data_IF_868830939136
#
_entry.id   IF_868830939136
#
_cell.length_a   1.000
_cell.length_b   1.000
_cell.length_c   1.000
_cell.angle_alpha   90.00
_cell.angle_beta   90.00
_cell.angle_gamma   90.00
#
_symmetry.space_group_name_H-M   'P 1'
#
loop_
_entity.id
_entity.type
_entity.pdbx_description
1 polymer ?
#
# COMPACT_ATOMS: atom_id res chain seq x y z
N UNK A 1 -3.23 38.12 43.77
CA UNK A 1 -4.43 38.19 42.99
C UNK A 1 -3.14 38.11 41.15
N UNK A 2 -2.70 36.37 41.40
CA UNK A 2 -2.32 36.56 39.94
C UNK A 2 -3.60 35.26 39.47
N UNK A 3 -4.32 35.25 38.34
CA UNK A 3 -4.78 34.45 37.83
C UNK A 3 -4.35 33.49 36.97
N UNK A 4 -3.13 32.58 36.67
CA UNK A 4 -3.38 31.58 35.91
C UNK A 4 -3.72 31.14 35.07
N UNK A 5 -4.25 31.85 33.47
CA UNK A 5 -4.96 31.43 32.70
C UNK A 5 -3.92 30.26 31.70
N UNK A 6 -4.88 28.94 32.24
CA UNK A 6 -4.55 27.71 31.90
C UNK A 6 -5.33 27.57 30.30
N UNK A 7 -4.40 28.26 29.19
CA UNK A 7 -5.07 27.68 28.28
C UNK A 7 -5.05 26.23 27.64
N UNK A 8 -6.22 25.78 27.71
CA UNK A 8 -6.14 24.27 27.26
C UNK A 8 -6.02 24.43 26.03
N UNK A 9 -4.99 24.09 24.82
CA UNK A 9 -4.84 23.85 23.51
C UNK A 9 -5.88 22.90 23.00
N UNK A 10 -6.96 23.04 22.76
CA UNK A 10 -7.73 21.56 22.10
C UNK A 10 -7.06 21.16 20.99
N UNK A 11 -5.95 20.21 21.00
CA UNK A 11 -5.89 19.42 20.07
C UNK A 11 -6.80 18.73 19.14
N UNK A 12 -7.57 19.18 18.22
CA UNK A 12 -8.52 18.83 17.23
C UNK A 12 -7.85 18.00 16.78
N UNK A 13 -7.65 16.67 16.61
CA UNK A 13 -7.29 15.14 16.45
C UNK A 13 -7.18 15.03 14.81
N UNK A 14 -5.89 14.96 14.75
CA UNK A 14 -5.48 15.22 12.94
C UNK A 14 -6.78 13.86 12.41
N UNK A 15 -7.34 14.45 11.04
CA UNK A 15 -7.98 13.59 10.12
C UNK A 15 -7.32 12.29 9.90
N UNK A 16 -8.49 11.50 10.46
CA UNK A 16 -7.69 9.86 10.11
C UNK A 16 -7.90 9.48 8.55
N UNK A 17 -6.74 9.48 7.96
CA UNK A 17 -6.85 8.93 6.48
C UNK A 17 -7.45 7.97 5.85
N UNK A 18 -8.00 7.95 4.93
CA UNK A 18 -8.98 6.78 4.26
C UNK A 18 -8.04 5.80 3.86
N UNK A 19 -7.58 4.65 4.24
CA UNK A 19 -7.01 3.77 3.28
C UNK A 19 -7.48 2.52 2.50
N UNK A 20 -7.40 3.12 0.83
CA UNK A 20 -7.38 1.74 -0.20
C UNK A 20 -6.66 0.89 -0.27
N UNK A 21 -7.00 -0.12 -0.39
CA UNK A 21 -5.96 -1.26 -0.71
C UNK A 21 -6.86 -1.53 -2.12
N UNK A 22 -5.91 -1.38 -3.02
CA UNK A 22 -5.75 -2.04 -4.96
C UNK A 22 -5.18 -3.67 -4.57
N UNK A 23 -5.79 -4.60 -5.07
CA UNK A 23 -5.33 -5.62 -4.99
C UNK A 23 -5.44 -6.52 -6.44
N UNK A 24 -4.70 -6.50 -7.53
CA UNK A 24 -4.67 -7.08 -8.89
C UNK A 24 -4.06 -8.48 -8.65
N UNK A 25 -5.04 -9.54 -9.28
CA UNK A 25 -4.49 -10.98 -9.42
C UNK A 25 -3.51 -10.92 -10.51
N UNK A 26 -2.83 -12.09 -10.49
CA UNK A 26 -1.95 -12.36 -11.36
C UNK A 26 -0.82 -11.18 -12.19
N UNK A 27 -0.43 -9.98 -11.25
CA UNK A 27 0.15 -9.15 -11.72
C UNK A 27 1.93 -9.42 -11.55
N UNK A 28 2.18 -9.34 -12.88
CA UNK A 28 3.73 -9.01 -12.50
C UNK A 28 4.54 -8.25 -12.23
N UNK A 29 5.50 -8.59 -11.60
CA UNK A 29 6.37 -7.12 -11.45
C UNK A 29 6.59 -6.10 -12.14
N UNK A 30 6.81 -6.81 -13.60
CA UNK A 30 7.41 -5.84 -14.74
C UNK A 30 5.93 -5.72 -16.05
N UNK A 31 4.62 -5.78 -15.21
CA UNK A 31 3.79 -5.17 -16.16
C UNK A 31 3.44 -4.01 -15.84
N UNK A 32 4.44 -3.10 -15.26
CA UNK A 32 3.82 -1.81 -15.07
C UNK A 32 4.80 -0.99 -15.90
N UNK A 33 4.31 0.11 -16.89
CA UNK A 33 4.98 0.82 -17.79
C UNK A 33 5.76 1.78 -17.31
N UNK A 34 5.79 2.37 -16.15
CA UNK A 34 6.99 2.92 -15.14
C UNK A 34 7.58 1.96 -14.55
N UNK A 35 7.73 1.23 -14.36
CA UNK A 35 8.98 -0.37 -13.99
C UNK A 35 9.48 -1.20 -15.54
N UNK A 36 9.56 -0.03 -16.70
CA UNK A 36 10.29 -0.50 -17.78
C UNK A 36 9.77 -1.36 -18.64
N UNK A 37 8.33 -1.22 -18.51
CA UNK A 37 7.48 -2.14 -19.79
C UNK A 37 7.26 -1.05 -20.87
N UNK A 38 7.58 -1.06 -22.04
CA UNK A 38 7.42 -0.62 -23.47
C UNK A 38 6.38 -0.70 -23.66
N UNK A 39 6.02 -1.59 -23.83
CA UNK A 39 4.61 -2.38 -24.41
C UNK A 39 3.31 -1.92 -23.20
N UNK A 40 3.50 -2.65 -22.18
CA UNK A 40 2.15 -2.40 -21.49
C UNK A 40 2.02 -0.54 -21.09
N UNK A 41 0.38 -0.12 -21.48
CA UNK A 41 -0.02 0.84 -20.84
C UNK A 41 -0.24 0.91 -20.08
N UNK A 42 -0.03 1.55 -18.85
CA UNK A 42 -0.51 1.91 -17.10
C UNK A 42 -0.62 3.66 -16.97
N UNK A 43 -0.98 4.06 -17.66
CA UNK A 43 -0.95 5.23 -17.22
C UNK A 43 -1.32 5.91 -15.94
N UNK A 44 -2.25 5.29 -15.46
CA UNK A 44 -2.86 5.53 -14.55
C UNK A 44 -1.77 4.99 -12.46
N UNK A 45 -1.39 3.92 -13.31
CA UNK A 45 -0.12 3.10 -12.46
C UNK A 45 0.69 4.08 -12.53
N UNK A 46 1.08 4.58 -13.47
CA UNK A 46 2.51 5.04 -13.83
C UNK A 46 2.37 6.67 -12.83
N UNK A 47 1.62 7.41 -13.08
CA UNK A 47 1.15 8.08 -12.69
C UNK A 47 1.22 8.26 -10.85
N UNK A 48 0.43 6.98 -10.62
CA UNK A 48 0.57 6.89 -9.26
C UNK A 48 1.95 6.32 -8.34
N UNK A 49 2.78 5.83 -9.09
CA UNK A 49 3.87 5.37 -8.88
C UNK A 49 5.11 6.62 -8.57
N UNK A 50 4.87 7.48 -10.01
CA UNK A 50 5.52 8.95 -9.65
C UNK A 50 5.40 9.64 -8.50
N UNK A 51 3.99 9.80 -8.35
CA UNK A 51 3.42 10.80 -6.78
C UNK A 51 3.75 10.02 -5.62
N UNK A 52 4.28 9.05 -5.74
CA UNK A 52 3.84 7.91 -4.14
C UNK A 52 5.51 7.43 -4.13
N UNK A 53 5.52 5.90 -3.65
CA UNK A 53 6.79 5.00 -3.52
C UNK A 53 6.40 4.09 -3.77
N UNK A 54 7.34 3.49 -4.94
CA UNK A 54 7.34 2.11 -5.06
C UNK A 54 8.23 1.43 -4.79
N UNK A 55 7.82 0.22 -4.25
CA UNK A 55 8.89 -0.79 -3.84
C UNK A 55 9.09 -1.77 -5.23
N UNK A 56 9.94 -2.07 -6.24
CA UNK A 56 10.43 -2.63 -7.35
C UNK A 56 11.04 -4.20 -6.47
N UNK A 57 10.77 -4.48 -5.23
CA UNK A 57 11.63 -5.51 -4.71
C UNK A 57 10.56 -5.98 -3.57
N UNK A 58 9.33 -6.37 -3.64
CA UNK A 58 8.16 -6.66 -3.35
C UNK A 58 7.84 -8.15 -4.09
N UNK A 59 7.91 -9.62 -3.12
CA UNK A 59 7.38 -10.64 -3.14
C UNK A 59 6.47 -11.42 -2.59
N UNK A 60 5.45 -12.25 -3.15
CA UNK A 60 4.23 -12.52 -2.62
C UNK A 60 4.45 -13.75 -1.88
N UNK A 61 4.09 -14.17 -0.49
CA UNK A 61 4.14 -14.95 -0.20
C UNK A 61 3.08 -16.22 -0.71
N UNK A 62 3.70 -17.30 -0.37
CA UNK A 62 2.52 -18.44 -1.34
C UNK A 62 2.56 -19.61 0.04
N UNK A 63 1.92 -20.61 -0.45
CA UNK A 63 2.11 -22.19 0.61
C UNK A 63 3.33 -22.94 0.45
N UNK A 64 3.53 -24.40 -0.23
CA UNK A 64 4.41 -25.03 -0.71
C UNK A 64 5.09 -24.73 -1.92
N UNK A 65 4.39 -23.76 -2.44
CA UNK A 65 5.09 -23.25 -3.71
C UNK A 65 4.72 -21.54 -3.87
N UNK A 66 5.82 -20.94 -3.80
CA UNK A 66 5.18 -19.17 -3.55
C UNK A 66 4.16 -19.05 -4.85
N UNK A 67 3.36 -17.88 -4.53
CA UNK A 67 2.72 -17.09 -5.23
C UNK A 67 1.32 -17.74 -5.71
N UNK A 68 0.91 -18.57 -4.61
CA UNK A 68 -0.23 -19.10 -5.00
C UNK A 68 -1.46 -18.33 -4.24
N UNK A 69 -2.45 -18.36 -5.20
CA UNK A 69 -3.34 -16.97 -5.03
C UNK A 69 -4.40 -16.83 -3.55
N UNK A 70 -4.60 -18.17 -2.91
CA UNK A 70 -5.62 -18.43 -2.04
C UNK A 70 -4.87 -18.14 -0.83
N UNK A 71 -3.18 -18.94 0.00
CA UNK A 71 -2.81 -18.58 0.73
C UNK A 71 -1.71 -17.34 0.42
N UNK A 72 -2.06 -16.35 -0.36
CA UNK A 72 -1.17 -15.20 -0.44
C UNK A 72 -2.46 -14.36 -0.01
N UNK A 73 -3.51 -14.31 -0.40
CA UNK A 73 -4.79 -13.55 0.01
C UNK A 73 -5.04 -13.94 1.50
N UNK A 74 -5.09 -14.76 1.99
CA UNK A 74 -5.30 -15.25 3.64
C UNK A 74 -3.81 -14.73 4.15
N UNK A 75 -2.65 -14.77 3.49
CA UNK A 75 -1.54 -14.10 4.73
C UNK A 75 -1.69 -12.68 4.85
N UNK A 76 -2.06 -11.74 3.73
CA UNK A 76 -2.39 -10.47 3.45
C UNK A 76 -3.35 -10.20 4.50
N UNK A 77 -4.35 -10.97 4.41
CA UNK A 77 -5.68 -10.45 5.21
C UNK A 77 -5.44 -10.26 6.80
N UNK A 78 -4.89 -11.71 7.10
CA UNK A 78 -4.45 -12.09 8.35
C UNK A 78 -2.67 -11.30 9.30
N UNK A 79 -2.33 -10.89 7.96
CA UNK A 79 -1.05 -10.75 8.90
C UNK A 79 -0.05 -12.22 9.28
N UNK A 80 -0.28 -12.95 9.19
CA UNK A 80 0.40 -14.72 9.64
C UNK A 80 0.78 -15.46 8.62
N UNK A 81 1.55 -15.92 8.49
CA UNK A 81 2.19 -16.80 7.79
C UNK A 81 1.41 -18.24 7.55
N UNK A 82 1.03 -18.81 6.55
CA UNK A 82 0.60 -20.22 6.56
C UNK A 82 1.58 -21.81 6.46
#
# INVERSE_FOLDING_TARGET
MCAFLLAAALFAGEPRPNIVVLFADDLRFDAIGAFGNDEVKTPHLDALARRGTAFTHCFNMGSMNPAVCMPSRAMLMSGRTL
#
